data_IF_268327675907
#
_entry.id   IF_268327675907
#
_cell.length_a   1.000
_cell.length_b   1.000
_cell.length_c   1.000
_cell.angle_alpha   90.00
_cell.angle_beta   90.00
_cell.angle_gamma   90.00
#
_symmetry.space_group_name_H-M   'P 1'
#
loop_
_entity.id
_entity.type
_entity.pdbx_description
1 polymer ?
#
# COMPACT_ATOMS: atom_id res chain seq x y z
N UNK A 1 -10.35 14.70 4.92
CA UNK A 1 -10.94 14.34 3.74
C UNK A 1 -10.38 13.30 2.95
N UNK A 2 -10.93 12.33 2.91
CA UNK A 2 -10.67 11.01 2.18
C UNK A 2 -11.07 11.74 0.41
N UNK A 3 -9.71 10.54 -0.19
CA UNK A 3 -10.00 10.68 -1.83
C UNK A 3 -10.23 9.31 -2.16
N UNK A 4 -11.15 9.16 -3.19
CA UNK A 4 -10.90 7.98 -3.36
C UNK A 4 -9.94 7.89 -4.59
N UNK A 5 -9.69 6.39 -4.77
CA UNK A 5 -8.65 5.64 -6.21
C UNK A 5 -8.89 4.39 -6.60
N UNK A 6 -8.12 3.95 -7.29
CA UNK A 6 -8.05 2.38 -7.64
C UNK A 6 -6.86 2.27 -7.25
N UNK A 7 -7.14 0.85 -6.24
CA UNK A 7 -5.46 0.14 -5.83
C UNK A 7 -5.28 -0.74 -6.74
N UNK A 8 -3.88 -0.21 -7.47
CA UNK A 8 -3.21 -1.57 -7.90
C UNK A 8 -1.96 -2.30 -7.40
N UNK A 9 -1.59 -3.56 -7.42
CA UNK A 9 -0.33 -3.83 -6.84
C UNK A 9 0.51 -4.89 -7.78
N UNK A 10 1.98 -4.86 -7.76
CA UNK A 10 2.64 -5.32 -8.34
C UNK A 10 4.09 -5.51 -7.87
N UNK A 11 4.83 -6.03 -8.92
CA UNK A 11 6.60 -6.57 -7.98
C UNK A 11 7.26 -5.13 -8.87
N UNK A 12 8.26 -4.84 -8.16
CA UNK A 12 9.35 -3.86 -8.23
C UNK A 12 10.66 -4.30 -8.60
N UNK A 13 11.51 -4.12 -8.93
CA UNK A 13 13.15 -4.55 -9.27
C UNK A 13 13.86 -4.26 -7.63
N UNK A 14 13.51 -3.61 -6.98
CA UNK A 14 14.02 -3.07 -6.05
C UNK A 14 13.39 -4.15 -5.00
N UNK A 15 11.82 -4.15 -4.32
CA UNK A 15 11.08 -5.00 -3.86
C UNK A 15 11.89 -6.32 -4.11
N UNK A 16 12.16 -6.85 -5.35
CA UNK A 16 12.61 -7.96 -5.54
C UNK A 16 13.82 -8.13 -4.42
N UNK A 17 14.91 -7.60 -4.87
CA UNK A 17 15.78 -7.50 -4.37
C UNK A 17 16.12 -7.10 -2.75
N UNK A 18 15.27 -6.48 -2.17
CA UNK A 18 15.36 -6.93 -0.76
C UNK A 18 14.45 -7.45 -0.25
N UNK A 19 13.27 -8.71 -0.96
CA UNK A 19 13.16 -10.06 -0.87
C UNK A 19 14.20 -10.86 -0.43
N UNK A 20 15.45 -10.44 -1.11
CA UNK A 20 16.63 -11.76 -1.27
C UNK A 20 17.43 -11.50 -0.18
N UNK A 21 17.28 -10.15 0.56
CA UNK A 21 17.90 -9.75 1.49
C UNK A 21 17.42 -9.77 2.92
N UNK A 22 16.11 -9.70 2.92
CA UNK A 22 15.37 -11.19 4.34
C UNK A 22 14.02 -10.31 4.10
N UNK A 23 13.02 -10.65 4.29
CA UNK A 23 11.73 -10.07 4.34
C UNK A 23 11.54 -9.36 5.53
N UNK A 24 12.07 -9.51 6.73
CA UNK A 24 12.06 -9.04 7.83
C UNK A 24 13.16 -7.56 7.94
N UNK A 25 14.43 -7.37 7.20
CA UNK A 25 14.98 -6.66 7.11
C UNK A 25 14.30 -4.74 6.86
N UNK A 26 15.17 -4.11 7.29
CA UNK A 26 14.77 -2.54 7.10
C UNK A 26 14.38 -2.61 5.50
N UNK A 27 15.23 -3.19 4.24
CA UNK A 27 15.51 -3.20 3.30
C UNK A 27 14.29 -3.23 2.74
N UNK A 28 13.46 -4.71 3.28
CA UNK A 28 12.03 -4.77 2.70
C UNK A 28 11.36 -4.43 2.73
N UNK A 29 11.37 -4.03 4.32
CA UNK A 29 9.94 -2.95 4.50
C UNK A 29 9.93 -1.49 3.83
N UNK A 30 11.12 -1.13 3.35
CA UNK A 30 11.13 0.13 2.60
C UNK A 30 10.96 0.26 1.52
N UNK A 31 10.71 -1.05 0.55
CA UNK A 31 10.60 -0.88 -0.35
C UNK A 31 8.94 -1.82 -1.03
N UNK A 32 8.49 -2.26 0.41
CA UNK A 32 7.24 -2.73 -0.05
C UNK A 32 5.67 -1.98 1.12
N UNK A 33 6.42 -0.58 1.56
CA UNK A 33 5.61 -0.13 2.78
C UNK A 33 4.92 1.12 2.16
N UNK A 34 5.05 1.51 1.21
CA UNK A 34 4.93 2.90 0.62
C UNK A 34 3.74 2.93 -0.97
N UNK A 35 3.05 4.03 -1.30
CA UNK A 35 1.57 3.61 -1.90
C UNK A 35 2.44 5.04 -3.26
N UNK A 36 2.36 4.58 -4.50
CA UNK A 36 3.02 5.59 -5.09
C UNK A 36 1.54 6.42 -6.04
N UNK A 37 1.56 7.32 -6.08
CA UNK A 37 0.56 8.25 -6.25
C UNK A 37 0.77 9.54 -7.47
N UNK A 38 0.02 9.88 -7.82
CA UNK A 38 0.23 11.32 -8.49
C UNK A 38 0.33 12.68 -7.88
N UNK A 39 0.37 13.69 -8.46
CA UNK A 39 0.56 14.53 -7.84
C UNK A 39 -0.71 15.48 -7.56
N UNK A 40 -1.94 15.43 -8.18
CA UNK A 40 -3.14 15.56 -8.04
C UNK A 40 -3.37 14.85 -7.00
N UNK A 41 -3.36 14.00 -6.75
CA UNK A 41 -3.90 12.93 -5.41
C UNK A 41 -3.14 13.61 -4.01
N UNK A 42 -1.64 13.78 -4.25
CA UNK A 42 -1.11 14.10 -3.16
C UNK A 42 -1.23 15.58 -2.41
N UNK A 43 -1.83 16.19 -3.50
CA UNK A 43 -2.02 17.81 -3.20
C UNK A 43 -3.84 17.28 -2.56
N UNK A 44 -4.36 16.84 -3.15
CA UNK A 44 -5.57 16.68 -2.78
C UNK A 44 -6.01 16.07 -1.46
N UNK A 45 -5.11 15.49 -0.72
CA UNK A 45 -4.51 15.03 0.28
C UNK A 45 -3.88 15.63 1.44
N UNK A 46 -3.16 16.73 0.93
CA UNK A 46 -2.69 17.88 1.44
C UNK A 46 -0.91 17.19 2.25
N UNK A 47 -0.04 15.71 1.41
CA UNK A 47 0.60 15.29 2.00
C UNK A 47 2.05 15.75 0.93
N UNK A 48 3.48 15.78 1.47
CA UNK A 48 4.18 15.42 0.65
C UNK A 48 5.08 14.56 0.84
N UNK A 49 5.64 14.28 -0.64
CA UNK A 49 6.73 12.56 -0.75
C UNK A 49 7.07 12.22 0.46
N UNK A 50 7.01 11.07 1.11
CA UNK A 50 7.38 10.70 2.35
C UNK A 50 6.64 10.83 3.79
N UNK A 51 5.20 11.63 3.65
CA UNK A 51 4.11 11.89 4.66
C UNK A 51 3.36 10.67 4.59
N UNK A 52 3.12 10.04 5.75
CA UNK A 52 2.08 8.58 5.76
C UNK A 52 0.59 8.58 5.18
N UNK A 53 0.54 8.21 4.77
CA UNK A 53 -0.83 8.11 3.84
C UNK A 53 -1.71 6.75 4.24
N UNK A 54 -2.85 6.72 4.85
CA UNK A 54 -3.67 5.34 5.13
C UNK A 54 -4.63 5.33 4.25
N UNK A 55 -4.05 3.61 3.56
CA UNK A 55 -4.90 2.97 2.76
C UNK A 55 -6.03 2.64 2.87
N UNK A 56 -7.56 2.86 2.78
CA UNK A 56 -8.59 1.94 3.20
C UNK A 56 -9.49 1.19 2.11
N UNK A 57 -9.57 -0.02 2.60
CA UNK A 57 -10.35 -0.75 1.70
C UNK A 57 -11.49 -1.25 1.87
N UNK A 58 -12.69 -1.97 1.26
CA UNK A 58 -13.68 -3.34 1.92
C UNK A 58 -13.02 -3.86 2.84
N UNK A 59 -11.76 -4.58 2.57
CA UNK A 59 -10.64 -5.93 3.04
C UNK A 59 -9.86 -5.13 4.40
N UNK A 60 -9.55 -3.72 4.55
CA UNK A 60 -8.94 -3.96 5.88
C UNK A 60 -8.30 -2.23 5.13
N UNK A 61 -7.24 -1.79 6.47
CA UNK A 61 -6.74 -0.53 6.22
C UNK A 61 -5.29 -0.93 6.31
N UNK A 62 -4.36 0.00 5.93
CA UNK A 62 -2.85 0.26 6.29
C UNK A 62 -2.11 1.54 5.98
N UNK A 63 -1.47 2.19 7.36
CA UNK A 63 -0.99 3.02 7.03
C UNK A 63 0.93 3.04 6.22
N UNK A 64 0.82 3.27 5.25
CA UNK A 64 1.81 3.25 3.92
C UNK A 64 3.26 4.80 4.09
N UNK A 65 3.92 4.65 3.69
CA UNK A 65 4.70 5.90 3.20
C UNK A 65 4.03 6.89 1.53
N UNK A 66 3.82 8.07 1.75
CA UNK A 66 2.82 8.45 0.52
C UNK A 66 4.81 8.47 -0.98
N UNK A 67 4.58 8.54 -2.00
CA UNK A 67 5.37 7.91 -2.72
C UNK A 67 5.21 8.94 -4.51
N UNK A 68 5.80 10.10 -5.10
CA UNK A 68 5.44 10.84 -5.84
C UNK A 68 5.95 9.80 -7.27
N UNK A 69 5.07 8.94 -7.71
CA UNK A 69 5.28 8.70 -9.14
C UNK A 69 4.38 9.71 -10.36
N UNK A 70 5.05 10.54 -11.10
CA UNK A 70 5.29 11.45 -12.18
C UNK A 70 4.38 11.33 -13.34
N UNK A 71 3.97 9.59 -13.43
CA UNK A 71 3.60 9.03 -14.70
C UNK A 71 1.87 8.19 -14.28
N UNK A 72 1.96 8.32 -12.93
CA UNK A 72 0.66 7.76 -12.69
C UNK A 72 -0.35 8.69 -12.67
N UNK A 73 -1.50 7.78 -13.59
CA UNK A 73 -2.94 8.15 -13.51
C UNK A 73 -3.32 9.19 -12.74
N UNK A 74 -4.01 10.33 -12.59
CA UNK A 74 -4.87 10.83 -11.42
C UNK A 74 -5.62 9.53 -10.83
N UNK A 75 -6.01 9.69 -9.83
CA UNK A 75 -6.67 8.35 -9.00
C UNK A 75 -6.83 7.12 -8.99
N UNK A 76 -5.34 6.82 -9.73
CA UNK A 76 -4.40 5.45 -9.71
C UNK A 76 -3.56 5.52 -8.73
N UNK A 77 -3.43 4.51 -8.13
CA UNK A 77 -2.45 4.36 -6.99
C UNK A 77 -1.96 2.82 -7.06
N UNK A 78 -0.84 2.70 -6.49
CA UNK A 78 0.32 1.37 -6.06
C UNK A 78 0.66 1.19 -4.89
N UNK A 79 0.72 0.20 -4.61
CA UNK A 79 1.25 -0.39 -3.42
C UNK A 79 1.91 -1.72 -3.91
N UNK A 80 3.30 -1.74 -3.89
CA UNK A 80 4.49 -2.74 -4.28
C UNK A 80 3.42 -4.56 -3.52
N UNK A 81 3.77 -5.34 -4.41
CA UNK A 81 3.17 -6.61 -3.70
C UNK A 81 4.20 -7.03 -2.47
N UNK A 82 3.56 -7.11 -1.14
CA UNK A 82 3.51 -7.53 0.21
C UNK A 82 3.09 -7.86 0.97
N UNK A 83 3.20 -7.57 2.21
CA UNK A 83 2.29 -7.88 3.28
C UNK A 83 1.53 -6.41 3.54
N UNK A 84 1.80 -4.99 2.97
CA UNK A 84 1.20 -3.79 2.99
C UNK A 84 0.24 -4.19 2.37
N UNK A 85 0.36 -4.20 1.44
CA UNK A 85 -0.92 -4.45 -0.37
C UNK A 85 -1.72 -5.99 0.44
N UNK A 86 -1.29 -6.83 1.01
CA UNK A 86 -2.38 -7.68 1.21
C UNK A 86 -3.00 -7.17 2.24
N UNK A 87 -2.49 -6.31 3.47
CA UNK A 87 -3.70 -5.75 4.22
C UNK A 87 -4.57 -5.17 3.57
N UNK A 88 -4.73 -4.89 2.27
CA UNK A 88 -6.13 -4.00 1.88
C UNK A 88 -6.57 -4.67 1.09
N UNK A 89 -6.43 -5.81 0.46
CA UNK A 89 -6.58 -6.57 -0.80
C UNK A 89 -7.69 -7.92 -0.20
N UNK A 90 -8.07 -8.35 -1.30
CA UNK A 90 -9.28 -9.06 -0.25
C UNK A 90 -9.07 -10.51 -0.97
N UNK A 91 -9.60 -11.48 -0.45
CA UNK A 91 -9.10 -13.25 -0.52
C UNK A 91 -9.87 -13.58 -1.50
N UNK A 92 -11.07 -13.09 -1.87
CA UNK A 92 -12.59 -13.72 -2.68
C UNK A 92 -11.00 -14.17 -3.70
N UNK A 93 -11.69 -14.86 -4.94
CA UNK A 93 -10.83 -15.77 -6.23
C UNK A 93 -11.96 -15.73 -7.07
N UNK A 94 -13.58 -15.32 -6.78
CA UNK A 94 -14.22 -15.64 -7.87
C UNK A 94 -14.02 -17.29 -8.27
N UNK A 95 -14.21 -18.39 -7.43
CA UNK A 95 -13.96 -19.84 -8.19
C UNK A 95 -12.55 -19.53 -9.23
N UNK A 96 -11.66 -18.62 -9.44
CA UNK A 96 -10.76 -19.04 -10.22
C UNK A 96 -9.30 -18.97 -9.56
N UNK A 97 -9.31 -19.79 -8.76
CA UNK A 97 -7.92 -20.23 -7.46
C UNK A 97 -7.17 -18.93 -7.08
N UNK A 98 -7.38 -17.12 -7.74
CA UNK A 98 -6.38 -16.00 -7.64
C UNK A 98 -7.02 -14.75 -7.31
N UNK A 99 -6.64 -14.49 -6.16
CA UNK A 99 -7.46 -13.04 -5.78
C UNK A 99 -7.34 -11.68 -7.04
N UNK A 100 -7.99 -11.03 -7.16
CA UNK A 100 -7.95 -9.79 -7.36
C UNK A 100 -6.89 -8.61 -6.98
N UNK A 101 -5.83 -9.06 -7.02
CA UNK A 101 -4.61 -7.74 -6.72
C UNK A 101 -4.25 -6.67 -7.28
N UNK A 102 -5.33 -6.30 -8.27
CA UNK A 102 -5.10 -4.67 -9.21
C UNK A 102 -6.61 -5.28 -9.48
N UNK A 103 -7.06 -2.92 -9.36
CA UNK A 103 -8.47 -2.82 -9.85
C UNK A 103 -9.50 -2.50 -8.36
N UNK A 104 -8.43 -2.72 -7.30
CA UNK A 104 -9.34 -2.71 -5.58
C UNK A 104 -9.59 -1.15 -5.77
N UNK A 105 -10.63 -0.91 -5.38
CA UNK A 105 -11.50 0.55 -4.75
C UNK A 105 -10.88 0.50 -3.48
N UNK A 106 -10.27 2.25 -3.54
CA UNK A 106 -9.47 2.42 -2.20
C UNK A 106 -10.15 3.57 -1.89
N UNK A 107 -9.62 4.15 -0.45
CA UNK A 107 -9.74 5.54 0.06
C UNK A 107 -8.60 5.62 0.39
N UNK A 108 -8.15 7.05 0.04
CA UNK A 108 -6.67 7.29 0.50
C UNK A 108 -7.22 8.71 1.66
N UNK A 109 -6.59 8.72 3.21
CA UNK A 109 -6.80 9.83 4.20
C UNK A 109 -5.22 9.84 4.33
N UNK A 110 -4.73 11.45 4.46
CA UNK A 110 -3.79 11.99 5.43
C UNK A 110 -3.71 11.05 6.69
N UNK A 111 -2.27 10.62 6.70
CA UNK A 111 -1.99 10.15 8.51
C UNK A 111 -1.23 10.72 8.88
N UNK A 112 -0.98 12.21 9.01
CA UNK A 112 0.39 12.69 9.79
C UNK A 112 0.41 12.44 11.35
N UNK A 113 1.65 11.81 11.36
CA UNK A 113 1.30 11.92 12.94
C UNK A 113 1.43 10.19 13.19
N UNK A 114 0.93 9.59 12.38
CA UNK A 114 1.11 8.37 12.32
C UNK A 114 2.69 7.63 11.65
N UNK A 115 2.47 6.08 12.22
CA UNK A 115 4.00 5.86 11.73
C UNK A 115 3.37 4.36 10.89
N UNK A 116 4.24 3.89 9.41
CA UNK A 116 4.37 2.72 9.24
C UNK A 116 4.96 1.75 10.01
N UNK A 117 3.78 0.50 10.03
CA UNK A 117 3.72 -0.76 11.17
C UNK A 117 5.55 -1.09 10.51
N UNK A 118 6.45 -1.85 11.05
CA UNK A 118 7.31 -3.15 10.71
C UNK A 118 6.55 -4.06 10.52
N UNK A 119 7.24 -4.63 9.60
CA UNK A 119 6.77 -6.11 9.17
C UNK A 119 6.02 -7.05 9.70
N UNK A 120 6.80 -7.50 11.23
CA UNK A 120 6.44 -7.90 11.48
C UNK A 120 5.37 -7.80 12.64
N UNK A 121 5.05 -6.46 12.83
CA UNK A 121 4.12 -5.93 14.04
C UNK A 121 2.81 -6.12 12.95
N UNK A 122 3.05 -5.60 11.51
CA UNK A 122 1.63 -5.98 10.41
C UNK A 122 1.01 -7.17 10.52
N UNK A 123 2.16 -8.04 10.17
CA UNK A 123 1.90 -9.62 9.75
C UNK A 123 0.96 -10.11 11.14
N UNK A 124 1.36 -9.56 12.94
CA UNK A 124 1.11 -9.93 13.71
C UNK A 124 -0.27 -9.48 13.79
N UNK A 125 -0.17 -8.41 13.51
CA UNK A 125 -2.13 -7.28 13.59
C UNK A 125 -3.12 -8.29 12.75
N UNK A 126 -2.51 -8.95 11.34
CA UNK A 126 -3.13 -9.65 10.50
C UNK A 126 -3.48 -10.37 11.00
N UNK A 127 -2.65 -11.26 11.75
CA UNK A 127 -3.39 -12.79 12.24
C UNK A 127 -3.99 -12.47 13.85
N UNK A 128 -3.70 -11.83 14.33
CA UNK A 128 -5.07 -11.40 15.42
C UNK A 128 -6.12 -11.01 14.99
N UNK A 129 -6.11 -10.27 13.93
CA UNK A 129 -7.52 -9.55 13.25
C UNK A 129 -8.48 -10.36 12.92
N UNK A 130 -7.57 -12.09 11.89
CA UNK A 130 -8.28 -13.05 11.11
C UNK A 130 -8.95 -13.68 11.70
#
# INVERSE_FOLDING_TARGET
MGVEAILTSGRTLKQGRAMELGKLGPEYLKEVSFCEMDKITLKALGLEEGDPVLVETLYGSVVVESKLDRRAEPGVVFIPCGPYANAVIGSDTEETGMPDFKGVPAKLFAAKGESVLGVKDLLKKMVEGA
#
